data_IF_803507718289
#
_entry.id   IF_803507718289
#
_cell.length_a   1.000
_cell.length_b   1.000
_cell.length_c   1.000
_cell.angle_alpha   90.00
_cell.angle_beta   90.00
_cell.angle_gamma   90.00
#
_symmetry.space_group_name_H-M   'P 1'
#
loop_
_entity.id
_entity.type
_entity.pdbx_description
1 polymer ?
#
# COMPACT_ATOMS: atom_id res chain seq x y z
N UNK A 1 29.40 45.01 18.96
CA UNK A 1 29.57 43.60 18.75
C UNK A 1 29.61 42.80 20.29
N UNK A 2 28.76 41.60 20.65
CA UNK A 2 28.79 40.23 22.14
C UNK A 2 29.45 39.75 21.08
N UNK A 3 30.74 39.12 22.34
CA UNK A 3 31.60 38.07 21.60
C UNK A 3 30.72 37.05 22.27
N UNK A 4 30.69 36.28 21.93
CA UNK A 4 30.02 34.92 22.53
C UNK A 4 31.03 34.09 22.60
N UNK A 5 31.58 33.78 24.13
CA UNK A 5 32.49 32.66 24.13
C UNK A 5 31.72 31.64 24.89
N UNK A 6 32.29 30.46 23.38
CA UNK A 6 31.53 29.26 23.51
C UNK A 6 32.56 28.35 25.05
N UNK A 7 32.19 27.95 26.05
CA UNK A 7 32.80 27.37 26.71
C UNK A 7 32.36 26.22 26.65
N UNK A 8 33.27 25.41 26.13
CA UNK A 8 33.53 23.38 25.60
C UNK A 8 33.35 22.85 27.01
N UNK A 9 32.29 22.75 27.76
CA UNK A 9 32.63 21.68 28.32
C UNK A 9 32.55 20.14 28.28
N UNK A 10 33.84 19.79 27.77
CA UNK A 10 34.12 18.06 27.59
C UNK A 10 33.58 17.94 28.54
N UNK A 11 32.19 16.80 28.22
CA UNK A 11 31.64 15.88 28.93
C UNK A 11 32.46 14.43 28.25
N UNK A 12 33.38 13.98 29.27
CA UNK A 12 33.40 12.73 29.08
C UNK A 12 32.65 11.30 29.52
N UNK A 13 32.13 10.48 28.39
CA UNK A 13 30.96 10.24 28.88
C UNK A 13 31.92 8.62 28.41
N UNK A 14 32.16 8.06 29.14
CA UNK A 14 32.86 6.40 29.47
C UNK A 14 31.54 5.63 28.86
N UNK A 15 31.41 4.93 28.14
CA UNK A 15 31.13 3.49 27.72
C UNK A 15 29.73 3.27 27.38
N UNK A 16 29.46 2.97 25.96
CA UNK A 16 29.44 1.74 25.28
C UNK A 16 29.89 1.43 23.82
N UNK A 17 30.82 0.50 24.53
CA UNK A 17 31.29 -0.53 23.25
C UNK A 17 30.18 -1.16 22.57
N UNK A 18 29.31 -0.72 21.60
CA UNK A 18 28.97 -1.18 20.69
C UNK A 18 28.83 -0.87 19.54
N UNK A 19 29.11 -1.75 18.35
CA UNK A 19 29.03 -1.59 16.85
C UNK A 19 30.08 -0.21 16.57
N UNK A 20 30.69 -0.66 15.97
CA UNK A 20 31.88 0.46 15.08
C UNK A 20 31.17 0.87 13.81
N UNK A 21 30.01 1.26 13.68
CA UNK A 21 30.22 2.45 12.42
C UNK A 21 30.72 3.12 12.61
N UNK A 22 32.06 3.88 11.82
CA UNK A 22 33.14 4.32 11.88
C UNK A 22 32.70 5.45 11.28
N UNK A 23 31.65 6.75 12.84
CA UNK A 23 31.41 7.68 12.24
C UNK A 23 32.47 8.84 11.96
N UNK A 24 32.23 9.84 11.25
CA UNK A 24 33.52 10.58 10.68
C UNK A 24 33.91 11.56 12.32
N UNK A 25 35.22 11.54 12.40
CA UNK A 25 35.17 11.84 13.93
C UNK A 25 35.40 13.90 13.58
N UNK A 26 34.77 13.93 14.24
CA UNK A 26 34.43 16.24 14.65
C UNK A 26 35.70 16.48 15.06
N UNK A 27 36.45 17.82 14.40
CA UNK A 27 37.33 18.42 14.13
C UNK A 27 37.20 19.90 14.36
N UNK A 28 36.83 20.20 15.41
CA UNK A 28 36.25 21.43 15.56
C UNK A 28 37.57 22.63 16.29
N UNK A 29 38.63 23.44 15.35
CA UNK A 29 38.81 23.89 15.13
C UNK A 29 38.70 25.85 15.01
N UNK A 30 37.69 25.96 14.42
CA UNK A 30 37.05 27.31 13.55
C UNK A 30 35.84 27.10 14.22
N UNK A 31 35.05 28.82 13.96
CA UNK A 31 33.97 28.76 14.30
C UNK A 31 33.21 28.18 13.36
N UNK A 32 33.34 28.29 12.46
CA UNK A 32 32.86 27.73 11.41
C UNK A 32 32.80 25.97 11.20
N UNK A 33 33.92 25.17 11.48
CA UNK A 33 33.55 24.18 11.73
C UNK A 33 32.86 23.22 13.25
N UNK A 34 32.47 24.50 13.73
CA UNK A 34 31.73 24.29 14.98
C UNK A 34 30.42 24.55 14.84
N UNK A 35 30.31 25.54 13.62
CA UNK A 35 28.73 26.09 13.68
C UNK A 35 28.32 24.64 12.01
N UNK A 36 29.41 24.03 11.33
CA UNK A 36 28.89 22.68 10.82
C UNK A 36 28.89 21.75 11.49
N UNK A 37 29.19 21.59 12.68
CA UNK A 37 28.88 20.38 13.57
C UNK A 37 27.36 20.89 13.88
N UNK A 38 27.08 21.79 14.78
CA UNK A 38 26.27 22.52 15.08
C UNK A 38 24.77 22.26 14.05
N UNK A 39 24.79 22.67 12.71
CA UNK A 39 23.93 22.19 11.18
C UNK A 39 23.29 20.73 11.48
N UNK A 40 24.51 19.97 11.27
CA UNK A 40 24.54 18.51 10.99
C UNK A 40 23.99 17.94 12.34
N UNK A 41 24.00 18.45 13.50
CA UNK A 41 23.20 18.24 14.65
C UNK A 41 21.73 18.57 14.89
N UNK A 42 21.52 19.95 14.51
CA UNK A 42 19.53 20.08 14.54
C UNK A 42 19.19 19.92 13.49
N UNK A 43 19.51 19.58 12.54
CA UNK A 43 19.09 18.95 11.20
C UNK A 43 18.38 17.59 11.51
N UNK A 44 19.04 16.81 12.58
CA UNK A 44 18.35 15.44 12.99
C UNK A 44 17.12 15.58 13.48
N UNK A 45 16.27 16.57 13.95
CA UNK A 45 15.33 16.62 14.65
C UNK A 45 13.91 16.03 13.76
N UNK A 46 13.13 14.81 14.27
CA UNK A 46 12.36 14.19 13.87
C UNK A 46 12.66 12.88 12.92
N UNK A 47 14.20 12.85 12.44
CA UNK A 47 14.55 11.73 11.38
C UNK A 47 14.42 10.40 12.14
N UNK A 48 15.16 10.11 13.86
CA UNK A 48 14.49 9.04 14.36
C UNK A 48 13.53 8.81 13.95
N UNK A 49 12.14 9.53 13.66
CA UNK A 49 10.56 9.08 14.07
C UNK A 49 10.55 8.54 12.10
N UNK A 50 10.77 8.97 11.54
CA UNK A 50 11.27 9.13 10.13
C UNK A 50 11.57 7.83 10.00
N UNK A 51 13.08 7.35 10.52
CA UNK A 51 13.88 6.19 10.11
C UNK A 51 13.17 4.99 10.98
N UNK A 52 12.34 5.12 11.71
CA UNK A 52 11.30 3.95 12.07
C UNK A 52 10.34 3.75 11.80
N UNK A 53 9.50 4.64 10.24
CA UNK A 53 8.65 4.99 9.75
C UNK A 53 9.08 3.72 8.72
N UNK A 54 10.24 4.33 8.22
CA UNK A 54 11.25 3.17 7.34
C UNK A 54 10.83 2.36 7.92
N UNK A 55 11.09 1.37 9.08
CA UNK A 55 11.63 0.22 9.42
C UNK A 55 12.82 0.32 9.49
N UNK A 56 14.10 1.37 10.01
CA UNK A 56 14.66 1.50 10.54
C UNK A 56 14.80 1.37 12.13
N UNK A 57 15.51 0.64 12.70
CA UNK A 57 14.97 0.90 14.27
C UNK A 57 16.78 0.82 14.80
N UNK A 58 16.79 0.95 16.28
CA UNK A 58 18.31 0.65 16.89
C UNK A 58 19.05 -0.53 16.18
N UNK A 59 18.51 -1.41 16.05
CA UNK A 59 19.50 -3.00 15.56
C UNK A 59 19.71 -2.50 14.04
N UNK A 60 19.49 -1.73 13.24
CA UNK A 60 19.92 -1.41 11.89
C UNK A 60 20.74 -0.12 11.76
N UNK A 61 21.15 0.73 13.13
CA UNK A 61 21.62 1.41 12.72
C UNK A 61 22.77 2.05 12.49
N UNK A 62 23.70 1.03 12.27
CA UNK A 62 24.93 0.40 12.16
C UNK A 62 25.11 0.69 10.65
N UNK A 63 24.36 0.04 9.92
CA UNK A 63 24.36 -0.62 8.48
C UNK A 63 23.28 1.30 7.91
N UNK A 64 22.79 2.16 8.42
CA UNK A 64 22.32 3.08 7.85
C UNK A 64 22.82 4.23 8.27
N UNK A 65 24.43 4.41 9.27
CA UNK A 65 25.30 5.19 9.20
C UNK A 65 26.61 4.97 7.99
N UNK A 66 26.44 3.30 7.90
CA UNK A 66 27.36 2.95 6.62
C UNK A 66 27.08 3.69 5.21
N UNK A 67 25.84 3.15 5.54
CA UNK A 67 25.12 3.89 3.72
C UNK A 67 24.83 5.50 3.80
N UNK A 68 24.66 5.44 4.96
CA UNK A 68 25.16 7.47 4.93
C UNK A 68 26.11 7.71 4.44
N UNK A 69 27.59 7.27 4.95
CA UNK A 69 28.52 7.60 4.79
C UNK A 69 29.30 7.49 3.10
N UNK A 70 28.80 6.24 2.88
CA UNK A 70 28.62 6.04 1.29
C UNK A 70 28.46 6.60 0.70
N UNK A 71 27.12 7.29 0.92
CA UNK A 71 26.24 8.07 0.24
C UNK A 71 26.46 9.67 0.20
N UNK A 72 26.97 9.85 0.79
CA UNK A 72 27.65 11.37 1.07
C UNK A 72 29.15 11.53 0.03
N UNK A 73 29.50 10.66 -0.29
CA UNK A 73 30.87 9.98 -0.64
C UNK A 73 30.42 10.00 -2.56
N UNK A 74 29.59 10.26 -2.41
CA UNK A 74 28.90 9.67 -3.86
C UNK A 74 28.60 10.49 -4.25
N UNK A 75 29.77 11.16 -5.61
CA UNK A 75 29.37 12.66 -5.89
C UNK A 75 29.14 12.60 -7.68
N UNK A 76 29.98 11.81 -8.18
CA UNK A 76 29.99 11.67 -10.24
C UNK A 76 28.78 11.04 -10.22
N UNK A 77 28.53 11.67 -11.71
CA UNK A 77 27.09 11.19 -12.42
C UNK A 77 27.12 10.25 -12.33
N UNK A 78 28.00 8.92 -12.71
CA UNK A 78 27.83 7.80 -12.68
C UNK A 78 27.30 6.88 -11.04
N UNK A 79 27.88 7.85 -10.63
CA UNK A 79 27.35 7.16 -8.82
C UNK A 79 25.97 7.59 -8.27
N UNK A 80 25.17 8.89 -8.92
CA UNK A 80 24.10 9.56 -8.69
C UNK A 80 23.23 8.38 -9.66
N UNK A 81 23.64 8.33 -10.92
CA UNK A 81 22.88 6.48 -11.51
C UNK A 81 22.50 5.59 -10.95
N UNK A 82 23.66 5.49 -10.01
CA UNK A 82 23.64 4.12 -9.48
C UNK A 82 22.39 4.33 -8.25
N UNK A 83 22.55 4.98 -7.47
CA UNK A 83 21.67 5.03 -6.42
C UNK A 83 20.11 5.51 -6.62
N UNK A 84 19.98 6.50 -7.69
CA UNK A 84 18.96 6.42 -8.13
C UNK A 84 18.17 5.49 -8.16
N UNK A 85 19.15 4.32 -9.64
CA UNK A 85 18.69 2.78 -9.82
C UNK A 85 18.49 2.22 -8.58
N UNK A 86 19.21 1.94 -6.88
CA UNK A 86 19.01 1.55 -6.01
C UNK A 86 17.75 1.86 -5.69
N UNK A 87 17.03 2.89 -4.91
CA UNK A 87 16.31 3.80 -5.14
C UNK A 87 14.99 3.19 -5.61
N UNK A 88 14.85 3.07 -7.28
CA UNK A 88 13.79 3.07 -8.04
C UNK A 88 13.85 1.46 -7.86
N UNK A 89 14.76 0.72 -7.91
CA UNK A 89 14.90 -0.72 -7.80
C UNK A 89 13.94 -1.22 -6.34
N UNK A 90 14.11 -0.91 -5.34
CA UNK A 90 13.52 -0.93 -4.10
C UNK A 90 12.05 -0.36 -4.39
N UNK A 91 11.77 0.84 -5.04
CA UNK A 91 10.08 0.73 -5.23
C UNK A 91 9.50 0.17 -5.96
N UNK A 92 9.85 -0.35 -6.76
CA UNK A 92 9.46 -1.48 -8.24
C UNK A 92 9.64 -2.64 -7.09
N UNK A 93 10.86 -2.78 -6.89
CA UNK A 93 10.68 -4.30 -6.69
C UNK A 93 10.03 -4.99 -5.48
N UNK A 94 9.63 -3.69 -4.21
CA UNK A 94 8.70 -3.90 -3.01
C UNK A 94 7.33 -2.92 -3.44
N UNK A 95 7.37 -1.82 -3.30
CA UNK A 95 6.42 -0.58 -2.91
C UNK A 95 5.35 -1.60 -4.27
N UNK A 96 5.86 -1.03 -5.69
CA UNK A 96 4.33 -1.87 -6.42
C UNK A 96 4.17 -3.31 -6.39
N UNK A 97 4.91 -4.17 -5.87
CA UNK A 97 4.51 -5.57 -6.30
C UNK A 97 3.10 -5.75 -4.78
N UNK A 98 3.84 -5.03 -3.71
CA UNK A 98 2.58 -5.09 -2.59
C UNK A 98 1.45 -4.17 -3.32
N UNK A 99 1.77 -2.71 -3.76
CA UNK A 99 0.19 -2.34 -4.29
C UNK A 99 -0.33 -2.84 -5.50
N UNK A 100 0.45 -3.53 -6.07
CA UNK A 100 -0.33 -4.71 -7.15
C UNK A 100 -0.96 -5.81 -7.04
N UNK A 101 -0.26 -6.74 -5.89
CA UNK A 101 -1.10 -7.81 -5.40
C UNK A 101 -2.37 -7.29 -4.24
N UNK A 102 -2.14 -5.91 -3.42
CA UNK A 102 -3.17 -5.80 -2.59
C UNK A 102 -4.53 -5.40 -3.72
N UNK A 103 -4.08 -4.69 -4.93
CA UNK A 103 -4.93 -4.00 -5.79
C UNK A 103 -5.89 -5.28 -6.75
N UNK A 104 -5.13 -6.46 -6.98
CA UNK A 104 -5.72 -7.52 -7.82
C UNK A 104 -6.36 -8.52 -6.90
N UNK A 105 -5.45 -8.83 -5.66
CA UNK A 105 -5.75 -10.24 -5.09
C UNK A 105 -6.05 -9.62 -3.72
N UNK A 106 -6.57 -8.38 -3.13
CA UNK A 106 -7.30 -8.35 -1.71
C UNK A 106 -6.99 -8.74 -0.71
N UNK A 107 -5.23 -8.46 -0.55
CA UNK A 107 -4.82 -9.11 0.57
C UNK A 107 -4.50 -10.73 0.49
N UNK A 108 -5.06 -11.17 -0.13
CA UNK A 108 -4.17 -13.22 -0.53
C UNK A 108 -3.50 -13.19 -0.59
N UNK A 109 -2.73 -13.28 0.54
CA UNK A 109 -1.33 -13.44 1.26
C UNK A 109 -0.50 -15.17 -0.44
N UNK A 110 -1.64 -15.79 -0.69
CA UNK A 110 -1.75 -16.68 -1.43
C UNK A 110 -0.77 -16.86 -2.72
N UNK A 111 -1.36 -15.47 -3.43
CA UNK A 111 -1.42 -14.73 -4.88
C UNK A 111 -0.46 -14.00 -4.80
N UNK A 112 0.67 -13.65 -5.95
CA UNK A 112 1.40 -12.96 -5.77
C UNK A 112 1.46 -12.00 -7.44
N UNK A 113 2.06 -11.44 -8.12
CA UNK A 113 2.55 -10.92 -9.63
C UNK A 113 3.97 -11.46 -9.14
N UNK A 114 4.44 -11.90 -10.60
CA UNK A 114 5.86 -12.33 -10.56
C UNK A 114 6.82 -10.34 -10.38
N UNK A 115 7.51 -10.61 -9.48
CA UNK A 115 8.19 -9.51 -8.95
C UNK A 115 9.37 -9.57 -10.49
N UNK A 116 9.81 -11.05 -10.55
CA UNK A 116 11.24 -11.13 -11.64
C UNK A 116 10.56 -10.30 -13.06
N UNK A 117 9.04 -10.70 -13.62
CA UNK A 117 8.61 -9.99 -14.59
C UNK A 117 8.66 -9.20 -15.05
N UNK A 118 7.90 -8.19 -13.50
CA UNK A 118 7.72 -6.67 -13.19
C UNK A 118 8.86 -5.91 -13.30
N UNK A 119 10.28 -6.53 -12.82
CA UNK A 119 11.28 -5.83 -13.13
C UNK A 119 11.82 -6.07 -14.60
N UNK A 120 12.18 -7.06 -15.13
CA UNK A 120 12.55 -7.23 -16.55
C UNK A 120 11.46 -6.32 -17.36
N UNK A 121 10.14 -6.18 -17.22
CA UNK A 121 9.26 -5.37 -18.10
C UNK A 121 9.77 -3.68 -17.89
N UNK A 122 10.11 -3.65 -16.65
CA UNK A 122 10.63 -2.34 -16.47
C UNK A 122 11.71 -1.79 -17.07
N UNK A 123 12.70 -2.72 -16.97
CA UNK A 123 14.49 -2.66 -17.71
C UNK A 123 13.75 -2.37 -19.01
N UNK A 124 13.60 -3.86 -19.42
CA UNK A 124 12.57 -3.36 -21.06
C UNK A 124 11.78 -2.19 -21.66
N UNK A 125 11.14 -1.18 -20.47
CA UNK A 125 10.62 -0.08 -21.37
C UNK A 125 11.66 1.11 -20.82
N UNK A 126 12.08 0.98 -20.23
CA UNK A 126 13.42 2.19 -19.77
C UNK A 126 14.73 2.20 -20.68
N UNK A 127 14.98 0.87 -20.96
CA UNK A 127 15.63 0.71 -22.14
C UNK A 127 15.62 0.43 -24.08
N UNK A 128 13.88 0.74 -23.90
CA UNK A 128 13.15 0.48 -25.43
C UNK A 128 13.68 -0.79 -26.04
N UNK A 129 14.21 -1.88 -25.13
CA UNK A 129 14.67 -2.94 -26.16
C UNK A 129 13.64 -3.93 -24.92
N UNK A 130 12.46 -3.97 -25.74
CA UNK A 130 11.81 -4.97 -25.66
C UNK A 130 11.53 -5.97 -26.64
N UNK A 131 11.89 -7.28 -26.69
CA UNK A 131 11.35 -8.32 -28.07
C UNK A 131 9.85 -9.11 -27.66
N UNK A 132 9.23 -8.72 -26.33
CA UNK A 132 8.01 -9.24 -26.30
C UNK A 132 6.57 -8.45 -26.40
N UNK A 133 6.61 -7.55 -26.16
CA UNK A 133 5.63 -6.39 -26.74
C UNK A 133 6.09 -4.88 -26.38
N UNK A 134 5.38 -3.83 -27.11
CA UNK A 134 5.75 -2.31 -27.03
C UNK A 134 5.13 -1.81 -25.92
N UNK A 135 5.29 -0.59 -25.39
CA UNK A 135 4.75 0.27 -24.46
C UNK A 135 3.17 0.26 -24.37
N UNK A 136 2.77 0.35 -25.78
CA UNK A 136 1.29 0.40 -25.94
C UNK A 136 0.61 -0.43 -25.76
N UNK A 137 0.99 -1.91 -26.09
CA UNK A 137 0.37 -2.86 -25.99
C UNK A 137 0.90 -3.69 -24.32
N UNK A 138 1.83 -3.68 -23.66
CA UNK A 138 1.45 -3.53 -22.62
C UNK A 138 0.65 -2.31 -21.89
N UNK A 139 0.61 -0.98 -22.02
CA UNK A 139 -0.44 -0.37 -21.33
C UNK A 139 -1.59 -1.00 -21.42
N UNK A 140 -2.32 -1.27 -23.02
CA UNK A 140 -3.75 -2.15 -22.98
C UNK A 140 -3.91 -3.39 -22.30
N UNK A 141 -2.72 -4.12 -22.07
CA UNK A 141 -2.67 -5.63 -21.80
C UNK A 141 -2.95 -5.18 -20.17
N UNK A 142 -2.38 -4.53 -19.44
CA UNK A 142 -2.50 -4.47 -18.00
C UNK A 142 -3.10 -3.76 -18.03
N UNK A 143 -4.51 -2.79 -18.36
CA UNK A 143 -5.65 -2.31 -17.56
C UNK A 143 -6.42 -3.34 -18.16
N UNK A 144 -6.62 -4.28 -19.07
CA UNK A 144 -7.84 -5.04 -19.28
C UNK A 144 -7.72 -6.87 -18.80
N UNK A 145 -6.05 -6.84 -18.34
CA UNK A 145 -5.70 -8.12 -17.92
C UNK A 145 -5.69 -8.15 -16.18
N UNK A 146 -5.58 -6.59 -15.30
CA UNK A 146 -5.43 -6.68 -14.26
C UNK A 146 -6.92 -6.81 -13.62
N UNK A 147 -8.31 -6.34 -14.87
CA UNK A 147 -9.61 -6.65 -14.38
C UNK A 147 -9.61 -8.01 -14.60
N UNK A 148 -9.43 -8.77 -15.95
CA UNK A 148 -9.62 -9.86 -16.00
C UNK A 148 -8.51 -11.28 -14.66
N UNK A 149 -7.71 -10.95 -14.28
CA UNK A 149 -7.23 -11.67 -13.31
C UNK A 149 -7.99 -11.44 -11.99
N UNK A 150 -8.80 -10.13 -11.37
CA UNK A 150 -8.97 -10.15 -10.36
C UNK A 150 -10.43 -10.24 -10.36
N UNK A 151 -11.52 -10.77 -11.02
CA UNK A 151 -12.58 -10.92 -11.77
C UNK A 151 -12.04 -12.48 -11.07
N UNK A 152 -11.11 -13.48 -11.99
CA UNK A 152 -11.02 -14.89 -11.20
C UNK A 152 -10.15 -14.79 -9.95
N UNK A 153 -9.41 -13.90 -9.55
CA UNK A 153 -9.34 -14.13 -8.14
C UNK A 153 -10.91 -14.15 -7.12
N UNK A 154 -11.46 -13.36 -7.22
CA UNK A 154 -12.59 -12.88 -6.80
C UNK A 154 -13.84 -13.97 -7.03
N UNK A 155 -13.92 -14.78 -8.26
CA UNK A 155 -14.68 -16.13 -8.58
C UNK A 155 -14.23 -17.17 -7.60
N UNK A 156 -13.22 -17.41 -7.77
CA UNK A 156 -12.34 -18.25 -6.38
C UNK A 156 -12.73 -17.91 -5.29
N UNK A 157 -12.35 -16.70 -4.69
CA UNK A 157 -12.66 -16.25 -3.73
C UNK A 157 -13.52 -16.71 -2.62
N UNK A 158 -14.99 -16.25 -3.86
CA UNK A 158 -16.37 -16.43 -3.13
C UNK A 158 -17.35 -17.29 -3.45
N UNK A 159 -16.40 -18.37 -4.34
CA UNK A 159 -17.02 -19.70 -4.86
C UNK A 159 -18.14 -20.16 -3.96
N UNK A 160 -17.74 -20.25 -2.69
CA UNK A 160 -18.91 -21.20 -1.89
C UNK A 160 -19.59 -20.16 -1.75
N UNK A 161 -19.76 -19.08 -1.20
CA UNK A 161 -20.63 -18.06 -1.57
C UNK A 161 -21.48 -17.49 -2.26
N UNK A 162 -21.12 -17.74 -3.43
CA UNK A 162 -22.38 -17.69 -4.72
C UNK A 162 -23.02 -19.32 -4.85
N UNK A 163 -22.45 -20.22 -4.37
CA UNK A 163 -22.81 -21.39 -5.06
C UNK A 163 -23.99 -21.58 -3.59
N UNK A 164 -23.81 -20.98 -2.35
CA UNK A 164 -24.60 -21.53 -1.60
C UNK A 164 -25.84 -19.92 -2.04
N UNK A 165 -25.34 -18.86 -2.61
CA UNK A 165 -26.70 -18.58 -3.13
C UNK A 165 -27.65 -18.73 -4.15
N UNK A 166 -26.70 -19.25 -5.04
CA UNK A 166 -27.57 -20.30 -5.83
C UNK A 166 -28.37 -21.11 -5.72
N UNK A 167 -28.04 -22.14 -4.88
CA UNK A 167 -28.83 -23.13 -3.59
C UNK A 167 -30.22 -22.29 -3.24
N UNK A 168 -30.08 -21.32 -2.78
CA UNK A 168 -30.23 -20.54 -1.74
C UNK A 168 -32.10 -19.95 -3.04
N UNK A 169 -31.61 -19.10 -3.76
CA UNK A 169 -32.47 -18.92 -4.96
C UNK A 169 -33.06 -19.90 -5.67
N UNK A 170 -32.44 -21.14 -5.67
CA UNK A 170 -33.31 -22.18 -6.66
C UNK A 170 -34.58 -22.96 -5.56
N UNK A 171 -33.92 -22.86 -3.72
CA UNK A 171 -35.15 -23.55 -3.28
C UNK A 171 -36.05 -22.66 -2.72
N UNK A 172 -35.97 -21.25 -2.96
CA UNK A 172 -36.30 -20.35 -2.54
C UNK A 172 -37.55 -20.00 -3.47
N UNK A 173 -37.27 -20.23 -4.73
CA UNK A 173 -38.41 -19.98 -5.81
C UNK A 173 -39.31 -20.94 -5.94
N UNK A 174 -39.49 -21.92 -5.36
CA UNK A 174 -40.49 -23.08 -5.53
C UNK A 174 -41.24 -22.57 -4.00
N UNK A 175 -41.19 -22.06 -3.20
CA UNK A 175 -41.93 -21.55 -1.59
C UNK A 175 -42.77 -20.60 -2.37
N UNK A 176 -44.07 -21.14 -1.82
CA UNK A 176 -45.52 -20.02 -1.38
C UNK A 176 -45.66 -18.71 -1.37
N UNK A 177 -45.77 -18.08 -2.80
CA UNK A 177 -45.70 -16.36 -2.79
C UNK A 177 -44.97 -16.10 -2.96
N UNK A 178 -43.80 -16.50 -3.36
CA UNK A 178 -42.60 -15.89 -4.03
C UNK A 178 -42.39 -16.01 -5.78
N UNK A 179 -42.41 -14.64 -5.89
CA UNK A 179 -42.45 -14.25 -7.23
C UNK A 179 -40.65 -14.08 -7.65
N UNK A 180 -40.20 -14.20 -8.80
CA UNK A 180 -39.20 -14.24 -9.31
C UNK A 180 -39.08 -13.39 -10.63
N UNK A 181 -38.58 -12.29 -10.62
CA UNK A 181 -38.55 -11.54 -12.28
C UNK A 181 -37.63 -11.99 -13.08
N UNK A 182 -37.65 -11.27 -13.96
CA UNK A 182 -36.46 -11.77 -15.45
C UNK A 182 -35.12 -11.51 -15.27
N UNK A 183 -34.82 -10.53 -13.96
CA UNK A 183 -33.31 -10.30 -13.39
C UNK A 183 -32.89 -11.34 -12.32
N UNK A 184 -33.56 -12.05 -12.37
CA UNK A 184 -33.25 -12.91 -11.00
C UNK A 184 -33.94 -12.63 -9.92
N UNK A 185 -34.36 -11.23 -9.60
CA UNK A 185 -34.44 -10.70 -8.36
C UNK A 185 -35.68 -11.47 -7.77
N UNK A 186 -35.91 -11.72 -6.67
CA UNK A 186 -37.56 -12.68 -5.79
C UNK A 186 -37.74 -11.81 -4.76
N UNK A 187 -39.36 -11.71 -4.59
CA UNK A 187 -39.92 -10.97 -3.82
C UNK A 187 -40.88 -11.93 -3.39
N UNK A 188 -41.50 -11.55 -2.67
CA UNK A 188 -43.00 -11.91 -1.40
C UNK A 188 -43.67 -11.02 -0.79
N UNK A 189 -44.73 -10.92 -1.12
CA UNK A 189 -46.17 -10.14 -0.87
C UNK A 189 -45.98 -10.28 0.59
N UNK A 190 -46.13 -9.91 1.45
CA UNK A 190 -46.87 -10.44 3.21
C UNK A 190 -47.76 -9.89 3.33
N UNK A 191 -47.96 -8.59 3.21
CA UNK A 191 -48.86 -7.52 3.38
C UNK A 191 -49.27 -6.95 2.38
N UNK A 192 -50.71 -6.98 1.62
CA UNK A 192 -51.06 -6.12 0.17
C UNK A 192 -51.17 -4.88 0.94
N UNK A 193 -50.39 -4.04 0.07
CA UNK A 193 -51.13 -2.76 0.68
C UNK A 193 -52.04 -2.43 -0.35
N UNK A 194 -53.25 -1.38 0.61
CA UNK A 194 -54.14 -0.74 -0.14
C UNK A 194 -54.42 0.92 -0.24
N UNK A 195 -53.18 1.68 -0.06
CA UNK A 195 -52.89 2.84 -0.78
C UNK A 195 -52.76 3.05 -2.09
N UNK A 196 -52.56 4.46 -2.30
CA UNK A 196 -52.37 4.26 -3.61
C UNK A 196 -51.03 4.17 -4.02
N UNK A 197 -50.70 3.92 -5.35
CA UNK A 197 -49.40 3.26 -6.19
C UNK A 197 -48.43 4.68 -6.44
N UNK A 198 -47.43 4.98 -5.77
CA UNK A 198 -46.80 6.17 -5.86
C UNK A 198 -45.89 5.38 -7.12
N UNK A 199 -45.72 6.46 -7.90
CA UNK A 199 -45.14 6.69 -9.20
C UNK A 199 -43.47 6.63 -9.16
N UNK A 200 -43.15 6.24 -10.26
CA UNK A 200 -41.58 5.87 -10.58
C UNK A 200 -41.04 7.04 -9.90
N UNK A 201 -41.42 8.42 -9.95
CA UNK A 201 -40.43 9.56 -9.73
C UNK A 201 -40.94 10.23 -8.24
N UNK A 202 -41.89 9.39 -7.50
CA UNK A 202 -41.67 9.71 -5.74
C UNK A 202 -40.53 9.70 -4.84
N UNK A 203 -40.69 10.38 -4.37
CA UNK A 203 -40.01 9.96 -2.59
C UNK A 203 -40.82 9.07 -1.73
N UNK A 204 -40.29 7.94 -1.19
CA UNK A 204 -41.26 7.41 -0.45
C UNK A 204 -40.36 6.97 1.00
N UNK A 205 -41.00 7.27 1.91
CA UNK A 205 -40.22 6.89 3.15
C UNK A 205 -40.28 5.24 3.87
N UNK A 206 -39.27 4.63 3.52
CA UNK A 206 -39.39 2.91 3.88
C UNK A 206 -38.86 2.62 5.21
N UNK A 207 -39.04 1.58 6.25
CA UNK A 207 -38.60 0.94 6.99
C UNK A 207 -38.27 -0.58 6.28
N UNK A 208 -36.99 -0.78 6.29
CA UNK A 208 -36.13 -1.84 6.17
C UNK A 208 -35.26 -2.77 6.93
N UNK A 209 -35.37 -4.43 6.98
CA UNK A 209 -34.12 -4.94 7.75
C UNK A 209 -33.11 -5.82 6.75
N UNK A 210 -32.14 -5.46 6.41
CA UNK A 210 -31.15 -6.23 5.98
C UNK A 210 -30.80 -7.65 6.92
N UNK A 211 -30.63 -8.94 5.98
CA UNK A 211 -30.36 -10.02 6.27
C UNK A 211 -29.84 -10.66 5.45
N UNK A 212 -28.18 -11.49 5.84
CA UNK A 212 -28.10 -12.47 5.21
C UNK A 212 -28.55 -13.84 5.20
N UNK A 213 -28.30 -14.57 4.15
CA UNK A 213 -28.99 -16.35 4.15
C UNK A 213 -28.86 -16.92 5.06
N UNK A 214 -27.82 -16.77 6.34
CA UNK A 214 -27.88 -17.20 7.77
C UNK A 214 -28.66 -16.78 8.53
N UNK A 215 -29.08 -15.27 8.43
CA UNK A 215 -30.19 -14.75 9.16
C UNK A 215 -29.60 -13.38 10.15
N UNK A 216 -28.07 -13.17 9.56
CA UNK A 216 -27.41 -12.55 10.15
C UNK A 216 -27.92 -11.15 10.05
N UNK A 217 -28.25 -10.38 10.92
CA UNK A 217 -28.41 -8.80 10.55
C UNK A 217 -27.26 -7.63 9.86
N UNK A 218 -27.02 -7.57 8.86
CA UNK A 218 -26.07 -6.63 8.46
C UNK A 218 -26.92 -4.93 8.57
N UNK A 219 -28.02 -4.28 8.25
CA UNK A 219 -28.51 -3.24 8.23
C UNK A 219 -29.73 -3.23 8.61
N UNK A 220 -30.51 -2.11 9.31
CA UNK A 220 -32.19 -1.79 9.59
C UNK A 220 -32.03 -0.91 10.35
N UNK A 221 -33.16 0.05 9.57
CA UNK A 221 -33.97 1.60 10.09
C UNK A 221 -34.56 1.26 11.05
N UNK A 222 -34.52 0.06 11.78
CA UNK A 222 -35.33 0.16 13.22
C UNK A 222 -34.37 0.13 14.37
N UNK A 223 -33.40 1.06 14.11
CA UNK A 223 -32.71 1.26 15.32
C UNK A 223 -32.60 2.40 15.64
#
# INVERSE_FOLDING_TARGET
MKKVTFIMALAVGAGLASCTAQSPKANLKTDVDSLSYAIGMARTEGLTQYLMQQGVDTTQMAEFIKGFNEGAAKTSKKDVAYMTGMQIGQMVGKQWVEGFNQQIFGGDSTQTISRENLLAGFIAGITDKSNVMTKEAATAYMRDGMEAIKEKALAVKYADNKAAGEKYLAENKGKEGVVTTPSGLQYKIITKGTGAIPADTSKVKVNYKGTLIDGTEFDSSYK
#
